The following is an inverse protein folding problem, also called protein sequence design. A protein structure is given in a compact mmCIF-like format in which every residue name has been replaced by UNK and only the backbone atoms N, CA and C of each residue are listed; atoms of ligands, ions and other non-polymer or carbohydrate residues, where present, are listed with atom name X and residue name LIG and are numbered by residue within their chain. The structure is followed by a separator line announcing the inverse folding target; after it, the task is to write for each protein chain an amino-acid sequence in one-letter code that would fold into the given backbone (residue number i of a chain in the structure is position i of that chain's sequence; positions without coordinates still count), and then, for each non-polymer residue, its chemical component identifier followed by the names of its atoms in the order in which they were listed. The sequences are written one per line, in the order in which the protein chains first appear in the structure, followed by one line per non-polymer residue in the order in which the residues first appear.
data_IF_290737363011
#
_entry.id   IF_290737363011
#
_cell.length_a   1.000
_cell.length_b   1.000
_cell.length_c   1.000
_cell.angle_alpha   90.00
_cell.angle_beta   90.00
_cell.angle_gamma   90.00
#
_symmetry.space_group_name_H-M   'P 1'
#
loop_
_entity.id
_entity.type
_entity.pdbx_description
1 polymer ?
#
# COMPACT_ATOMS: atom_id res chain seq x y z
N UNK A 1 14.51 -34.42 14.47
CA UNK A 1 15.33 -33.53 14.93
C UNK A 1 16.03 -32.23 13.88
N UNK A 2 17.21 -32.57 13.72
CA UNK A 2 17.57 -32.07 12.49
C UNK A 2 16.93 -32.21 11.15
N UNK A 3 16.17 -32.77 10.76
CA UNK A 3 15.27 -33.00 9.08
C UNK A 3 14.79 -31.39 9.76
N UNK A 4 13.84 -31.31 10.72
CA UNK A 4 12.49 -30.52 11.38
C UNK A 4 13.33 -29.12 11.71
N UNK A 5 14.30 -28.97 11.90
CA UNK A 5 15.64 -28.00 12.05
C UNK A 5 15.72 -27.18 10.53
N UNK A 6 16.19 -28.10 9.77
CA UNK A 6 16.77 -27.93 8.30
C UNK A 6 15.31 -27.25 7.66
N UNK A 7 14.02 -27.72 8.04
CA UNK A 7 12.98 -26.90 7.00
C UNK A 7 12.33 -26.05 8.01
N UNK A 8 12.76 -25.41 8.99
CA UNK A 8 12.90 -24.16 9.59
C UNK A 8 13.77 -22.90 9.35
N UNK A 9 14.96 -23.90 9.11
CA UNK A 9 16.25 -22.95 8.90
C UNK A 9 16.97 -23.36 8.01
N UNK A 10 16.84 -23.15 6.67
CA UNK A 10 17.67 -24.06 5.37
C UNK A 10 19.13 -23.54 5.26
N UNK A 11 19.86 -24.34 5.26
CA UNK A 11 21.03 -24.28 5.34
C UNK A 11 22.12 -23.61 4.10
N UNK A 12 20.88 -23.65 2.61
CA UNK A 12 21.23 -22.39 1.59
C UNK A 12 20.64 -21.27 2.08
N UNK A 13 20.78 -20.08 1.25
CA UNK A 13 19.90 -19.04 1.21
C UNK A 13 18.98 -19.41 0.56
N UNK A 14 17.27 -18.88 1.33
CA UNK A 14 16.26 -19.03 0.53
C UNK A 14 15.40 -18.26 -0.10
N UNK A 15 15.41 -18.71 -1.80
CA UNK A 15 15.01 -18.03 -2.30
C UNK A 15 13.47 -17.69 -2.60
N UNK A 16 12.56 -18.57 -2.11
CA UNK A 16 11.56 -18.92 -2.45
C UNK A 16 10.59 -19.17 -0.78
N UNK A 17 9.87 -18.01 -0.81
CA UNK A 17 9.18 -18.09 0.52
C UNK A 17 8.12 -19.25 -0.16
N UNK A 18 7.82 -20.03 1.32
CA UNK A 18 5.81 -20.78 1.13
C UNK A 18 5.38 -20.11 1.84
N UNK A 19 3.91 -20.96 1.25
CA UNK A 19 2.63 -20.06 1.82
C UNK A 19 2.99 -20.23 3.33
N UNK A 20 3.23 -21.25 4.12
CA UNK A 20 3.32 -21.18 5.48
C UNK A 20 4.15 -19.64 5.81
N UNK A 21 5.49 -19.55 5.02
CA UNK A 21 5.79 -18.35 5.39
C UNK A 21 4.84 -16.98 5.16
N UNK A 22 4.58 -17.00 4.32
CA UNK A 22 3.63 -15.50 3.74
C UNK A 22 2.48 -15.55 4.52
N UNK A 23 1.73 -16.77 5.42
CA UNK A 23 0.91 -16.57 6.36
C UNK A 23 1.33 -15.94 7.38
N UNK A 24 2.36 -16.11 8.10
CA UNK A 24 2.75 -15.98 8.95
C UNK A 24 3.59 -14.76 9.22
N UNK A 25 4.05 -14.35 7.80
CA UNK A 25 4.46 -12.94 7.76
C UNK A 25 3.11 -11.62 7.42
N UNK A 26 2.39 -12.08 6.94
CA UNK A 26 1.35 -11.08 6.82
C UNK A 26 0.41 -11.30 7.83
N UNK A 27 0.66 -12.56 9.04
CA UNK A 27 0.16 -11.88 10.48
C UNK A 27 0.69 -10.83 11.44
N UNK A 28 2.24 -11.06 11.09
CA UNK A 28 2.69 -10.19 12.01
C UNK A 28 2.54 -8.84 11.45
N UNK A 29 2.66 -8.56 9.68
CA UNK A 29 2.63 -7.20 9.13
C UNK A 29 1.75 -6.74 9.04
N UNK A 30 0.51 -7.52 8.66
CA UNK A 30 -0.40 -6.99 8.54
C UNK A 30 -2.10 -7.53 9.47
N UNK A 31 -1.31 -8.41 10.09
CA UNK A 31 -2.48 -8.76 11.05
C UNK A 31 -3.28 -8.42 11.71
N UNK A 32 -2.78 -7.30 12.40
CA UNK A 32 -3.41 -6.54 13.59
C UNK A 32 -4.36 -5.42 12.56
N UNK A 33 -3.48 -4.64 11.28
CA UNK A 33 -4.09 -3.82 10.89
C UNK A 33 -5.40 -3.97 9.78
N UNK A 34 -5.74 -6.04 9.52
CA UNK A 34 -6.77 -6.02 9.02
C UNK A 34 -7.68 -6.17 9.95
N UNK A 35 -7.48 -6.59 11.14
CA UNK A 35 -8.52 -7.07 12.09
C UNK A 35 -9.29 -5.60 12.38
N UNK A 36 -8.12 -4.36 12.88
CA UNK A 36 -8.82 -3.15 13.42
C UNK A 36 -9.31 -2.54 12.31
N UNK A 37 -9.05 -2.57 11.33
CA UNK A 37 -9.68 -1.95 10.24
C UNK A 37 -11.11 -2.30 9.61
N UNK A 38 -11.17 -3.92 9.45
CA UNK A 38 -12.61 -4.55 9.45
C UNK A 38 -13.20 -4.59 10.31
N UNK A 39 -12.82 -3.98 11.76
CA UNK A 39 -14.01 -3.70 12.65
C UNK A 39 -14.50 -2.58 12.41
N UNK A 40 -13.92 -1.47 12.42
CA UNK A 40 -14.23 -0.56 11.97
C UNK A 40 -14.96 0.24 11.22
N UNK A 41 -15.20 -0.62 10.14
CA UNK A 41 -15.91 -1.01 8.87
C UNK A 41 -16.91 -1.51 9.38
N UNK A 42 -16.58 -2.65 10.57
CA UNK A 42 -18.58 -3.34 10.66
C UNK A 42 -18.63 -2.51 11.41
N UNK A 43 -17.91 -1.42 12.34
CA UNK A 43 -18.80 -0.99 13.56
C UNK A 43 -19.68 0.39 12.76
N UNK A 44 -18.94 1.03 11.33
CA UNK A 44 -19.61 1.80 10.78
C UNK A 44 -21.52 1.48 10.36
N UNK A 45 -21.22 0.10 10.07
CA UNK A 45 -22.90 -0.52 9.77
C UNK A 45 -24.16 -0.62 10.97
N UNK A 46 -23.36 -0.32 12.43
CA UNK A 46 -24.05 0.17 13.07
C UNK A 46 -24.20 1.87 13.92
N UNK A 47 -23.53 2.79 13.63
CA UNK A 47 -23.54 3.92 13.69
C UNK A 47 -24.84 4.84 12.95
N UNK A 48 -25.57 5.18 14.15
CA UNK A 48 -26.67 6.00 13.60
C UNK A 48 -26.39 7.54 12.54
N UNK A 49 -24.79 7.68 13.26
CA UNK A 49 -24.79 8.74 12.46
C UNK A 49 -23.62 8.47 11.61
N UNK A 50 -23.57 9.12 10.39
CA UNK A 50 -22.94 9.38 8.99
C UNK A 50 -21.31 9.00 9.76
N UNK A 51 -21.11 8.03 9.55
CA UNK A 51 -19.27 7.80 9.44
C UNK A 51 -18.66 8.85 8.16
N UNK A 52 -18.04 9.95 9.10
CA UNK A 52 -17.79 10.89 8.20
C UNK A 52 -16.69 10.72 6.79
N UNK A 53 -17.35 10.76 5.78
CA UNK A 53 -17.00 10.68 4.34
C UNK A 53 -15.43 11.39 4.37
N UNK A 54 -14.81 11.89 5.16
CA UNK A 54 -14.08 12.66 5.20
C UNK A 54 -12.56 11.41 5.35
N UNK A 55 -11.65 12.32 4.28
CA UNK A 55 -10.57 11.56 4.94
C UNK A 55 -9.89 11.52 6.02
N UNK A 56 -10.01 9.98 6.76
CA UNK A 56 -9.64 9.72 8.31
C UNK A 56 -8.39 10.56 8.41
N UNK A 57 -8.34 11.68 9.12
CA UNK A 57 -7.19 12.71 9.27
C UNK A 57 -6.31 11.83 10.36
N UNK A 58 -5.14 11.57 10.20
CA UNK A 58 -4.49 11.24 11.65
C UNK A 58 -3.70 12.31 11.74
N UNK A 59 -3.83 12.38 13.31
CA UNK A 59 -2.75 13.57 13.93
C UNK A 59 -1.26 13.50 13.82
N UNK A 60 -0.47 13.95 14.24
CA UNK A 60 0.67 14.53 14.30
C UNK A 60 0.88 12.73 15.24
N UNK A 61 0.65 12.26 16.18
CA UNK A 61 0.87 11.66 17.52
C UNK A 61 0.63 10.39 16.64
N UNK A 62 -0.58 10.16 15.73
CA UNK A 62 -1.07 8.89 15.27
C UNK A 62 -0.06 8.50 14.18
N UNK A 63 0.47 9.63 13.97
CA UNK A 63 1.39 8.97 12.89
C UNK A 63 3.32 8.56 13.63
N UNK A 64 3.15 8.89 14.14
CA UNK A 64 4.38 8.63 15.38
C UNK A 64 4.00 7.00 15.60
N UNK A 65 2.70 6.87 16.37
CA UNK A 65 2.49 5.74 16.39
C UNK A 65 2.56 4.75 15.87
N UNK A 66 1.73 4.50 14.42
CA UNK A 66 1.95 4.34 13.60
C UNK A 66 3.23 3.50 13.30
N UNK A 67 4.27 4.59 12.49
CA UNK A 67 5.70 4.48 13.01
C UNK A 67 5.79 3.57 13.83
N UNK A 68 6.07 3.82 14.99
CA UNK A 68 6.45 2.72 16.13
C UNK A 68 5.99 1.38 15.95
N UNK A 69 4.73 1.36 15.85
CA UNK A 69 4.02 -0.25 15.59
C UNK A 69 4.50 -0.60 14.60
N UNK A 70 4.66 -0.46 12.91
CA UNK A 70 5.05 -0.50 12.18
C UNK A 70 6.36 -1.03 12.63
N UNK A 71 7.48 -0.36 12.87
CA UNK A 71 8.66 -0.56 12.84
C UNK A 71 8.73 -1.81 14.00
N UNK A 72 8.29 -1.74 15.46
CA UNK A 72 8.27 -3.35 15.78
C UNK A 72 7.58 -4.44 15.07
N UNK A 73 6.80 -4.13 14.18
CA UNK A 73 6.56 -5.45 13.83
C UNK A 73 7.29 -5.79 12.65
N UNK A 74 7.55 -4.76 11.64
CA UNK A 74 8.95 -4.77 10.76
C UNK A 74 10.02 -6.04 11.33
N UNK A 75 10.47 -5.44 12.71
CA UNK A 75 11.30 -6.22 13.15
C UNK A 75 10.88 -7.25 13.47
N UNK A 76 9.92 -8.07 14.36
CA UNK A 76 9.56 -9.72 14.16
C UNK A 76 9.41 -10.09 12.63
N UNK A 77 9.20 -9.19 12.06
CA UNK A 77 9.03 -9.84 10.66
C UNK A 77 10.43 -10.08 9.83
N UNK A 78 11.47 -9.59 10.25
CA UNK A 78 12.30 -9.59 9.81
C UNK A 78 13.24 -10.58 10.80
N UNK A 79 13.13 -10.65 11.90
CA UNK A 79 13.80 -11.64 12.94
C UNK A 79 13.32 -13.03 12.31
N UNK A 80 12.07 -13.06 11.71
CA UNK A 80 11.71 -14.33 11.24
C UNK A 80 12.38 -14.67 10.00
N UNK A 81 12.33 -13.48 9.21
CA UNK A 81 13.25 -13.98 7.48
C UNK A 81 14.49 -14.54 8.19
N UNK A 82 15.08 -13.51 8.82
CA UNK A 82 16.81 -14.24 9.29
C UNK A 82 16.87 -15.73 10.36
N UNK A 83 15.62 -16.17 10.50
CA UNK A 83 15.67 -17.18 10.90
C UNK A 83 15.22 -18.39 10.03
N UNK A 84 14.50 -17.86 8.90
CA UNK A 84 13.99 -19.00 8.01
C UNK A 84 15.58 -18.82 6.73
N UNK A 85 16.51 -17.82 7.11
CA UNK A 85 17.94 -17.71 6.21
C UNK A 85 17.28 -17.52 4.71
N UNK A 86 16.56 -16.54 5.01
CA UNK A 86 15.90 -15.60 4.10
C UNK A 86 16.99 -15.05 2.76
N UNK A 87 17.07 -15.08 1.66
CA UNK A 87 18.05 -14.67 0.67
C UNK A 87 17.57 -13.01 0.41
N UNK A 88 17.77 -12.10 1.26
CA UNK A 88 17.29 -10.48 0.71
C UNK A 88 18.23 -9.74 -0.35
N UNK A 89 19.27 -10.64 -0.64
CA UNK A 89 20.15 -9.94 -1.80
C UNK A 89 19.29 -10.34 -3.29
N UNK A 90 18.02 -10.32 -3.17
CA UNK A 90 17.39 -11.16 -4.54
C UNK A 90 16.61 -9.66 -4.27
N UNK A 91 16.44 -9.25 -3.26
CA UNK A 91 15.31 -7.74 -3.54
C UNK A 91 16.45 -6.65 -4.30
N UNK A 92 15.53 -6.35 -5.08
CA UNK A 92 16.50 -5.24 -5.71
C UNK A 92 16.13 -3.38 -5.35
N UNK A 93 16.86 -3.23 -4.34
CA UNK A 93 16.60 -1.84 -3.88
C UNK A 93 17.95 -1.37 -4.31
N UNK A 94 17.62 -0.82 -5.12
CA UNK A 94 18.72 0.52 -5.79
C UNK A 94 18.82 1.91 -5.71
N UNK A 95 19.80 2.80 -5.01
CA UNK A 95 19.20 4.01 -4.99
C UNK A 95 20.40 4.64 -6.70
N UNK A 96 19.44 5.19 -7.35
CA UNK A 96 19.57 5.36 -9.08
C UNK A 96 18.76 6.86 -9.48
N UNK A 97 19.44 7.56 -10.24
CA UNK A 97 19.00 9.14 -10.70
C UNK A 97 17.62 8.53 -11.07
N UNK A 98 17.29 7.50 -11.72
CA UNK A 98 15.37 7.40 -12.25
C UNK A 98 14.77 7.01 -11.60
N UNK A 99 15.42 6.38 -10.04
CA UNK A 99 14.23 6.36 -9.27
C UNK A 99 13.42 7.78 -8.61
N UNK A 100 14.14 9.13 -8.59
CA UNK A 100 13.53 10.82 -9.03
C UNK A 100 12.29 10.57 -10.20
N UNK A 101 12.84 10.04 -10.94
CA UNK A 101 11.57 9.81 -12.38
C UNK A 101 10.65 8.82 -12.34
N UNK A 102 11.16 7.52 -12.10
CA UNK A 102 10.17 6.32 -11.89
C UNK A 102 9.21 6.89 -10.56
N UNK A 103 9.25 7.34 -9.52
CA UNK A 103 8.49 7.53 -7.94
C UNK A 103 7.63 8.13 -8.65
N UNK A 104 7.60 9.58 -9.35
CA UNK A 104 6.11 10.49 -9.18
C UNK A 104 5.79 9.76 -10.41
N UNK A 105 6.07 9.08 -11.56
CA UNK A 105 5.64 8.50 -12.47
C UNK A 105 4.71 7.72 -11.91
N UNK A 106 5.11 6.86 -11.40
CA UNK A 106 4.15 5.34 -10.93
C UNK A 106 3.13 6.40 -9.40
N UNK A 107 3.66 7.03 -8.94
CA UNK A 107 2.28 7.80 -8.41
C UNK A 107 1.19 8.32 -9.23
N UNK A 108 1.77 9.82 -10.00
CA UNK A 108 1.03 10.04 -11.15
C UNK A 108 0.13 8.17 -11.53
N UNK A 109 0.58 7.64 -12.27
CA UNK A 109 -0.03 6.66 -12.77
C UNK A 109 -1.07 6.07 -12.20
N UNK A 110 -0.76 5.65 -10.74
CA UNK A 110 -1.90 5.22 -10.04
C UNK A 110 -2.47 5.67 -9.37
N UNK A 111 -2.73 7.25 -9.17
CA UNK A 111 -3.70 8.24 -8.94
C UNK A 111 -4.13 8.56 -10.08
N UNK A 112 -4.07 8.35 -11.46
CA UNK A 112 -5.27 8.37 -12.49
C UNK A 112 -5.99 6.88 -12.59
N UNK A 113 -5.13 6.19 -12.72
CA UNK A 113 -6.05 4.61 -12.18
C UNK A 113 -6.89 4.46 -11.41
N UNK A 114 -6.77 4.90 -10.13
CA UNK A 114 -7.77 5.27 -8.81
C UNK A 114 -8.88 6.45 -9.62
N UNK A 115 -8.44 7.36 -9.85
CA UNK A 115 -9.52 8.44 -10.14
C UNK A 115 -10.61 7.93 -11.23
N UNK A 116 -10.15 6.78 -12.15
CA UNK A 116 -10.79 6.36 -13.67
C UNK A 116 -11.49 5.34 -12.81
N UNK A 117 -11.29 4.57 -11.84
CA UNK A 117 -11.90 3.68 -10.91
C UNK A 117 -13.16 4.08 -10.14
N UNK A 118 -12.45 4.89 -9.22
CA UNK A 118 -13.48 5.77 -8.17
C UNK A 118 -14.88 6.47 -9.28
N UNK A 119 -14.71 7.16 -10.63
CA UNK A 119 -15.25 7.49 -11.32
C UNK A 119 -16.69 6.46 -12.03
N UNK A 120 -15.87 4.67 -12.15
CA UNK A 120 -16.43 4.04 -12.82
C UNK A 120 -16.92 3.37 -11.80
N UNK A 121 -16.66 3.37 -10.57
CA UNK A 121 -17.88 2.62 -9.36
C UNK A 121 -18.28 3.80 -9.17
N UNK A 122 -18.78 5.08 -9.37
CA UNK A 122 -19.67 6.09 -9.30
C UNK A 122 -21.19 5.62 -9.79
N UNK A 123 -20.82 5.17 -11.19
CA UNK A 123 -22.03 4.80 -12.09
C UNK A 123 -22.35 3.66 -11.63
N UNK A 124 -22.16 2.48 -10.48
CA UNK A 124 -22.64 1.38 -10.48
C UNK A 124 -23.47 1.74 -8.72
N UNK A 125 -24.76 1.44 -9.00
CA UNK A 125 -26.40 1.69 -7.92
C UNK A 125 -25.30 0.34 -6.36
N UNK A 126 -25.35 0.96 -5.61
CA UNK A 126 -24.87 0.13 -4.38
C UNK A 126 -23.21 0.42 -4.22
N UNK A 127 -22.47 0.63 -5.13
CA UNK A 127 -21.44 0.89 -4.92
C UNK A 127 -20.28 2.34 -5.00
N UNK A 128 -21.23 3.33 -5.15
CA UNK A 128 -21.07 4.58 -5.41
C UNK A 128 -20.41 5.14 -3.92
N UNK A 129 -19.23 5.36 -4.25
CA UNK A 129 -19.07 6.48 -3.13
C UNK A 129 -18.63 7.65 -2.99
N UNK A 130 -19.70 8.02 -3.96
CA UNK A 130 -19.98 9.34 -4.53
C UNK A 130 -18.76 10.14 -5.08
N UNK A 131 -17.33 9.67 -5.48
CA UNK A 131 -16.49 10.12 -5.84
C UNK A 131 -16.24 9.96 -7.36
N UNK A 132 -16.83 11.52 -7.95
CA UNK A 132 -16.40 11.11 -9.25
C UNK A 132 -15.95 12.29 -9.91
N UNK A 133 -14.02 11.90 -10.00
CA UNK A 133 -13.13 12.94 -10.28
C UNK A 133 -13.26 13.60 -11.63
N UNK A 134 -13.23 12.69 -12.59
CA UNK A 134 -13.70 13.10 -14.14
C UNK A 134 -14.68 14.17 -14.12
N UNK A 135 -15.97 13.77 -13.49
CA UNK A 135 -17.11 14.94 -13.23
C UNK A 135 -17.00 16.44 -12.88
N UNK A 136 -15.64 16.58 -12.11
CA UNK A 136 -15.15 17.48 -11.22
C UNK A 136 -14.25 18.32 -12.51
N UNK A 137 -13.82 17.97 -14.03
CA UNK A 137 -12.68 18.56 -14.59
C UNK A 137 -12.69 19.95 -14.73
N UNK A 138 -13.87 20.76 -14.84
CA UNK A 138 -14.27 22.23 -15.23
C UNK A 138 -13.94 22.84 -13.99
N UNK A 139 -13.95 22.05 -13.11
CA UNK A 139 -13.86 22.58 -11.03
C UNK A 139 -12.64 22.76 -10.89
N UNK A 140 -11.74 21.80 -11.42
CA UNK A 140 -10.18 22.33 -10.80
C UNK A 140 -9.40 23.49 -11.26
N UNK A 141 -8.58 23.78 -10.07
CA UNK A 141 -8.12 25.17 -10.59
C UNK A 141 -6.49 24.88 -11.53
N UNK A 142 -6.44 23.80 -11.92
CA UNK A 142 -5.31 23.85 -13.21
C UNK A 142 -3.87 24.15 -13.06
N UNK A 143 -4.10 24.81 -11.71
CA UNK A 143 -2.10 25.33 -11.05
C UNK A 143 -1.51 24.88 -10.78
N UNK A 144 0.04 24.47 -11.10
CA UNK A 144 1.28 23.58 -10.98
C UNK A 144 1.14 24.42 -8.81
N UNK A 145 0.82 25.55 -8.85
CA UNK A 145 0.89 25.56 -7.52
C UNK A 145 0.36 25.61 -6.56
N UNK A 146 -0.83 24.91 -7.04
CA UNK A 146 -1.33 24.16 -5.85
C UNK A 146 -1.43 22.84 -5.70
N UNK A 147 -0.99 21.91 -6.75
CA UNK A 147 -0.40 21.04 -6.43
C UNK A 147 1.19 20.77 -5.57
N UNK A 148 2.14 21.81 -5.71
CA UNK A 148 2.91 22.41 -4.92
C UNK A 148 3.03 22.80 -3.34
N UNK A 149 1.30 23.50 -3.07
CA UNK A 149 1.16 23.73 -1.98
C UNK A 149 0.15 22.73 -1.04
N UNK A 150 -0.24 21.95 -2.17
CA UNK A 150 -0.81 20.53 -0.88
C UNK A 150 0.49 19.77 -0.50
N UNK A 151 1.53 19.70 -1.21
CA UNK A 151 3.31 18.88 -0.53
C UNK A 151 3.75 19.60 0.12
N UNK A 152 3.65 20.72 0.23
CA UNK A 152 4.61 21.87 1.07
C UNK A 152 2.93 21.81 2.46
N UNK A 153 1.98 21.59 2.15
CA UNK A 153 1.43 21.59 3.82
C UNK A 153 1.74 20.37 4.66
N UNK A 154 1.63 19.35 4.27
CA UNK A 154 1.87 17.82 4.36
C UNK A 154 3.14 18.05 6.15
N UNK A 155 2.58 17.61 7.00
CA UNK A 155 3.64 17.65 8.00
C UNK A 155 5.05 16.95 8.11
N UNK A 156 5.55 17.68 8.84
CA UNK A 156 7.19 16.27 8.86
C UNK A 156 6.57 15.18 9.44
N UNK A 157 5.63 14.89 10.15
CA UNK A 157 5.29 13.53 10.63
C UNK A 157 4.87 12.34 9.68
N UNK A 158 3.59 13.13 9.10
CA UNK A 158 3.43 12.90 8.06
C UNK A 158 4.41 12.31 6.68
N UNK A 159 5.16 12.67 6.44
CA UNK A 159 6.40 12.58 5.91
C UNK A 159 7.54 11.67 6.51
N UNK A 160 7.64 11.13 7.05
CA UNK A 160 8.37 10.35 7.83
C UNK A 160 7.62 9.34 7.88
N UNK A 161 6.54 9.11 8.55
CA UNK A 161 6.02 8.24 8.27
C UNK A 161 5.28 7.43 6.85
N UNK A 162 4.94 8.17 5.87
CA UNK A 162 4.89 7.77 4.63
C UNK A 162 5.96 7.38 3.72
N UNK A 163 6.91 7.49 4.00
CA UNK A 163 8.18 6.94 3.86
C UNK A 163 8.84 5.75 4.07
N UNK A 164 7.68 5.51 5.52
CA UNK A 164 8.38 4.13 6.00
C UNK A 164 7.41 3.15 6.20
N UNK A 165 5.85 3.52 5.89
CA UNK A 165 4.91 2.96 5.39
C UNK A 165 4.75 2.64 3.95
N UNK A 166 5.22 3.62 2.87
CA UNK A 166 5.35 3.17 1.34
C UNK A 166 6.72 2.39 1.06
N UNK A 167 7.38 2.24 2.15
CA UNK A 167 8.87 1.00 2.45
C UNK A 167 8.28 -0.10 2.66
N UNK A 168 7.43 -0.15 4.26
CA UNK A 168 7.10 -1.04 4.95
C UNK A 168 6.00 -2.27 3.56
N UNK A 169 4.92 -1.31 3.25
CA UNK A 169 3.79 -2.07 2.36
C UNK A 169 4.68 -2.61 1.13
N UNK A 170 5.18 -1.67 0.27
CA UNK A 170 5.60 -2.57 -0.99
C UNK A 170 6.68 -3.58 -0.96
N UNK A 171 7.58 -3.26 0.25
CA UNK A 171 8.33 -4.58 0.67
C UNK A 171 7.89 -5.89 1.20
N UNK A 172 6.35 -5.44 1.42
CA UNK A 172 5.94 -6.85 2.02
C UNK A 172 5.08 -7.30 0.64
N UNK A 173 4.04 -6.46 -0.35
CA UNK A 173 3.44 -7.19 -1.26
C UNK A 173 4.41 -7.31 -2.57
N UNK A 174 5.29 -6.48 -2.99
CA UNK A 174 6.23 -6.53 -4.28
C UNK A 174 7.63 -7.10 -3.92
N UNK A 175 8.02 -7.00 -2.63
CA UNK A 175 9.15 -8.07 -1.94
C UNK A 175 9.19 -9.25 -1.94
N UNK A 176 8.49 -9.31 -0.49
CA UNK A 176 8.26 -10.66 0.39
C UNK A 176 6.91 -11.81 -0.74
N UNK A 177 5.96 -10.89 -0.82
CA UNK A 177 4.96 -12.28 -1.93
C UNK A 177 5.06 -12.44 -2.76
N UNK A 178 6.22 -11.49 -3.72
CA UNK A 178 6.25 -12.31 -4.59
C UNK A 178 8.15 -13.18 -5.17
N UNK A 179 8.42 -13.22 -4.28
CA UNK A 179 9.69 -13.94 -3.66
C UNK A 179 9.23 -15.58 -3.18
N UNK A 180 7.89 -15.85 -3.93
CA UNK A 180 7.43 -16.88 -3.97
C UNK A 180 7.51 -18.22 -5.63
N UNK A 181 7.85 -18.85 -5.87
CA UNK A 181 7.24 -19.83 -6.87
C UNK A 181 6.84 -19.10 -7.76
N UNK A 182 7.08 -18.63 -9.00
CA UNK A 182 6.73 -18.06 -9.68
C UNK A 182 4.94 -18.83 -10.66
N UNK A 183 5.43 -20.36 -10.60
CA UNK A 183 4.03 -20.63 -11.18
C UNK A 183 2.97 -20.49 -10.20
N UNK A 184 3.42 -20.07 -8.58
CA UNK A 184 2.35 -19.76 -7.82
C UNK A 184 1.74 -18.07 -8.15
N UNK A 185 2.25 -17.31 -8.64
CA UNK A 185 2.47 -16.12 -8.73
C UNK A 185 0.60 -15.46 -8.84
N UNK A 186 -0.07 -16.07 -9.72
CA UNK A 186 -1.55 -15.94 -10.13
C UNK A 186 -2.46 -15.65 -8.56
N UNK A 187 -2.16 -17.15 -8.06
CA UNK A 187 -2.75 -17.52 -6.39
C UNK A 187 -2.03 -16.32 -5.34
N UNK A 188 -1.07 -16.08 -5.76
CA UNK A 188 -0.57 -15.08 -4.62
C UNK A 188 -0.78 -13.57 -4.73
N UNK A 189 -1.30 -13.58 -6.38
CA UNK A 189 -1.60 -12.18 -6.54
C UNK A 189 -3.35 -12.03 -6.41
N UNK A 190 -3.63 -13.00 -6.62
CA UNK A 190 -5.27 -13.22 -5.06
C UNK A 190 -4.91 -12.76 -3.81
N UNK A 191 -4.02 -13.72 -3.36
CA UNK A 191 -3.71 -14.11 -2.19
C UNK A 191 -2.78 -11.81 -1.41
N UNK A 192 -2.82 -11.55 -2.34
CA UNK A 192 -1.93 -10.11 -2.04
C UNK A 192 -3.12 -9.00 -2.43
N UNK A 193 -4.29 -9.04 -2.94
CA UNK A 193 -5.22 -8.33 -3.40
C UNK A 193 -5.84 -8.62 -2.35
N UNK A 194 -6.28 -9.82 -1.67
CA UNK A 194 -7.62 -9.40 -0.18
C UNK A 194 -6.89 -8.91 0.93
N UNK A 195 -5.46 -9.10 0.99
CA UNK A 195 -4.50 -8.75 1.96
C UNK A 195 -4.95 -7.07 2.14
N UNK A 196 -4.55 -6.86 0.98
CA UNK A 196 -4.39 -5.39 0.83
C UNK A 196 -5.90 -4.97 1.00
N UNK A 197 -7.23 -5.38 0.38
CA UNK A 197 -8.76 -4.94 0.27
C UNK A 197 -8.77 -4.75 2.14
N UNK A 198 -8.68 -6.01 2.93
CA UNK A 198 -8.50 -5.79 4.22
C UNK A 198 -7.85 -5.04 5.23
N UNK A 199 -6.73 -4.84 4.98
CA UNK A 199 -6.23 -3.29 5.86
C UNK A 199 -6.83 -2.07 5.42
N UNK A 200 -7.44 -2.31 4.81
CA UNK A 200 -8.07 -0.88 4.04
C UNK A 200 -9.57 -0.19 4.28
N UNK A 201 -10.31 -1.34 4.92
CA UNK A 201 -11.61 -1.34 4.52
C UNK A 201 -12.22 -0.64 5.72
N UNK A 202 -10.83 0.19 6.32
CA UNK A 202 -11.27 1.66 7.37
C UNK A 202 -11.92 2.72 6.63
N UNK A 203 -11.02 2.91 5.26
CA UNK A 203 -11.07 3.87 4.12
C UNK A 203 -12.56 3.45 3.45
N UNK A 204 -13.50 2.67 4.03
CA UNK A 204 -14.82 2.61 3.06
C UNK A 204 -14.52 1.40 2.31
N UNK A 205 -15.66 0.61 1.68
CA UNK A 205 -15.76 -0.28 1.35
C UNK A 205 -14.43 -0.02 -1.06
N UNK A 206 -15.34 1.13 -0.89
CA UNK A 206 -14.66 1.92 -2.25
C UNK A 206 -13.54 1.94 -2.17
N UNK A 207 -13.32 2.31 -1.75
CA UNK A 207 -11.77 3.13 -1.38
C UNK A 207 -10.83 1.91 -1.27
N UNK A 208 -11.23 0.99 -0.61
CA UNK A 208 -10.77 -0.52 -0.24
C UNK A 208 -10.21 -1.24 -1.36
N UNK A 209 -11.43 -1.38 -2.44
CA UNK A 209 -11.48 -1.64 -3.50
C UNK A 209 -10.34 -1.14 -4.73
N UNK A 210 -10.55 0.11 -4.66
CA UNK A 210 -9.58 1.02 -5.91
C UNK A 210 -8.00 0.62 -5.36
N UNK A 211 -7.75 0.73 -3.85
CA UNK A 211 -6.33 0.34 -3.29
C UNK A 211 -6.24 -0.94 -3.96
N UNK A 212 -7.04 -1.93 -2.88
CA UNK A 212 -6.60 -3.29 -3.17
C UNK A 212 -6.55 -3.68 -4.41
N UNK A 213 -7.64 -3.57 -5.35
CA UNK A 213 -7.46 -3.86 -6.83
C UNK A 213 -6.71 -3.18 -7.81
N UNK A 214 -6.71 -1.95 -8.29
CA UNK A 214 -7.02 -0.85 -9.27
C UNK A 214 -5.33 -0.12 -8.80
N UNK A 215 -4.83 0.36 -7.76
CA UNK A 215 -3.90 0.33 -7.43
C UNK A 215 -3.27 -0.61 -7.18
N UNK A 216 -3.25 -2.00 -6.66
CA UNK A 216 -2.57 -2.70 -6.14
C UNK A 216 -2.33 -3.76 -7.70
N UNK A 217 -2.82 -4.01 -8.20
CA UNK A 217 -2.74 -4.07 -9.67
C UNK A 217 -1.56 -3.81 -10.70
N UNK A 218 -1.90 -2.21 -10.69
CA UNK A 218 -1.26 -1.47 -11.38
C UNK A 218 0.45 -1.34 -11.18
N UNK A 219 0.53 -1.35 -9.33
CA UNK A 219 2.01 -1.43 -9.09
C UNK A 219 2.60 -3.34 -8.52
N UNK A 220 1.58 -4.34 -9.13
CA UNK A 220 2.13 -5.38 -9.66
C UNK A 220 2.80 -5.53 -10.72
N UNK A 221 2.04 -5.14 -12.00
CA UNK A 221 2.06 -5.03 -13.38
C UNK A 221 3.47 -4.00 -13.56
N UNK A 222 3.67 -2.81 -13.07
CA UNK A 222 4.66 -2.23 -13.39
C UNK A 222 5.97 -2.43 -12.58
N UNK A 223 6.02 -3.23 -11.83
CA UNK A 223 7.07 -3.63 -10.86
C UNK A 223 7.59 -5.30 -11.66
N UNK A 224 6.24 -6.19 -11.74
CA UNK A 224 7.14 -7.32 -12.99
C UNK A 224 7.02 -7.00 -14.26
N UNK A 225 6.77 -6.03 -14.61
CA UNK A 225 7.13 -6.09 -16.56
C UNK A 225 7.78 -4.64 -16.79
N UNK A 226 8.10 -3.66 -16.07
CA UNK A 226 8.80 -2.53 -16.39
C UNK A 226 9.90 -2.22 -15.73
N UNK A 227 10.13 -2.28 -14.11
CA UNK A 227 10.88 -1.99 -13.64
C UNK A 227 11.08 -2.74 -12.27
N UNK A 228 11.99 -3.87 -12.21
CA UNK A 228 12.14 -4.38 -11.20
C UNK A 228 12.69 -4.12 -9.48
N UNK A 229 12.90 -3.04 -9.49
CA UNK A 229 13.75 -2.14 -8.87
C UNK A 229 12.62 -1.45 -7.74
N UNK A 230 12.64 -1.76 -6.20
CA UNK A 230 11.49 -1.71 -5.50
C UNK A 230 11.17 -0.71 -4.76
N UNK A 231 12.30 0.32 -5.15
CA UNK A 231 13.03 1.58 -4.41
C UNK A 231 11.54 2.65 -4.85
N UNK A 232 11.49 2.98 -6.58
CA UNK A 232 10.43 3.73 -7.04
C UNK A 232 9.25 3.52 -6.53
N UNK A 233 8.68 2.30 -5.74
CA UNK A 233 7.29 1.84 -5.48
C UNK A 233 7.86 2.36 -3.99
N UNK A 234 8.27 2.25 -2.99
CA UNK A 234 8.51 3.04 -2.10
C UNK A 234 8.01 4.41 -2.17
N UNK A 235 8.95 5.07 -3.22
CA UNK A 235 8.63 6.65 -3.17
C UNK A 235 7.40 6.49 -3.63
N UNK A 236 6.72 6.13 -4.54
CA UNK A 236 5.24 5.99 -5.49
C UNK A 236 4.07 5.89 -4.11
N UNK A 237 4.70 5.35 -3.12
CA UNK A 237 3.29 4.70 -2.20
C UNK A 237 3.45 5.95 -1.26
N UNK A 238 4.90 6.35 -0.89
CA UNK A 238 4.92 7.36 0.54
C UNK A 238 4.11 8.25 -0.09
N UNK A 239 4.43 9.22 -1.53
CA UNK A 239 3.97 9.86 -2.01
C UNK A 239 1.97 10.20 -2.17
N UNK A 240 1.62 8.87 -2.10
CA UNK A 240 0.16 8.65 -2.10
C UNK A 240 -0.29 9.07 -0.94
N UNK A 241 0.06 8.28 0.14
CA UNK A 241 -0.12 8.67 1.65
C UNK A 241 0.23 10.20 1.87
N UNK A 242 1.04 10.99 1.38
CA UNK A 242 1.45 12.49 1.84
C UNK A 242 0.05 12.72 1.19
N UNK A 243 -0.33 13.11 0.25
CA UNK A 243 -1.83 13.80 -0.40
C UNK A 243 -2.78 13.30 -0.86
N UNK A 244 -2.63 11.94 -1.03
CA UNK A 244 -4.27 11.25 -1.31
C UNK A 244 -3.49 10.14 -2.52
N UNK A 245 -4.52 9.48 -2.94
CA UNK A 245 -4.41 8.10 -3.83
C UNK A 245 -5.09 8.80 -5.06
N UNK A 246 -5.82 9.87 -5.06
CA UNK A 246 -6.19 10.84 -6.37
C UNK A 246 -5.44 11.65 -7.17
N UNK A 247 -5.43 11.71 -8.27
CA UNK A 247 -4.15 12.42 -9.04
C UNK A 247 -5.37 14.27 -9.25
N UNK A 248 -6.02 13.82 -9.62
CA UNK A 248 -7.16 14.99 -9.83
C UNK A 248 -7.19 15.56 -8.25
N UNK A 249 -7.59 15.10 -7.30
CA UNK A 249 -7.19 15.70 -6.02
C UNK A 249 -6.70 16.76 -5.72
N UNK A 250 -5.08 16.63 -6.53
CA UNK A 250 -4.02 17.33 -6.30
C UNK A 250 -4.42 19.01 -7.10
N UNK A 251 -5.59 19.30 -7.74
CA UNK A 251 -5.66 20.44 -8.39
C UNK A 251 -7.09 20.68 -7.62
N UNK A 252 -7.58 20.47 -6.33
CA UNK A 252 -8.16 20.98 -5.83
C UNK A 252 -7.76 22.36 -4.91
N UNK A 253 -8.20 23.56 -5.22
CA UNK A 253 -7.89 24.80 -4.14
C UNK A 253 -8.31 24.09 -2.84
N UNK A 254 -7.41 24.32 -1.71
CA UNK A 254 -7.20 24.71 -0.63
C UNK A 254 -7.90 25.78 0.13
#
# INVERSE_FOLDING_TARGET
MKRLLRRIRPTKPLKELTWIDLIIITTILCGNAIYTSTMQWIASFSATETVETGVLSFSPADNWWALANQGKLFLFALVYLLIRNYDFKQLKVKLEWTVLLWGPLIFIGAGLISDLTFTAFSYIPGLSGGYNFLGYLPYYDWNIMTVLNRFLAVDYSTVIYSLFNGFYEEFFFLGLLLSTDKKKRSLVLLFSTIVRISFHTYQGMVSALVIGVAFGLFYYYMYTRKNDNLLPYFLGHALADMVGTSFFSLFIAG
#
